data_IF_208934174943
#
_entry.id   IF_208934174943
#
_cell.length_a   1.000
_cell.length_b   1.000
_cell.length_c   1.000
_cell.angle_alpha   90.00
_cell.angle_beta   90.00
_cell.angle_gamma   90.00
#
_symmetry.space_group_name_H-M   'P 1'
#
loop_
_entity.id
_entity.type
_entity.pdbx_description
1 polymer ?
#
# COMPACT_ATOMS: atom_id res chain seq x y z
N UNK A 1 1.93 -7.66 11.01
CA UNK A 1 1.01 -8.07 9.84
C UNK A 1 2.24 -6.94 8.57
N UNK A 2 2.13 -7.24 7.62
CA UNK A 2 2.76 -6.58 6.89
C UNK A 2 2.84 -6.04 5.35
N UNK A 3 2.11 -5.23 4.97
CA UNK A 3 1.64 -4.84 3.75
C UNK A 3 2.49 -4.77 2.33
N UNK A 4 2.48 -5.77 1.74
CA UNK A 4 3.40 -5.76 0.79
C UNK A 4 3.03 -5.16 -0.60
N UNK A 5 3.61 -4.22 -1.51
CA UNK A 5 3.02 -4.13 -2.60
C UNK A 5 2.64 -4.88 -4.09
N UNK A 6 2.10 -3.85 -5.07
CA UNK A 6 1.72 -4.78 -6.12
C UNK A 6 3.15 -5.10 -7.00
N UNK A 7 2.72 -6.04 -7.73
CA UNK A 7 3.97 -6.61 -8.84
C UNK A 7 4.47 -7.68 -8.14
N UNK A 8 4.35 -8.00 -6.74
CA UNK A 8 5.14 -9.09 -6.74
C UNK A 8 4.39 -10.50 -6.21
N UNK A 9 3.14 -10.93 -7.65
CA UNK A 9 2.94 -11.95 -7.99
C UNK A 9 3.41 -12.09 -9.49
N UNK A 10 3.48 -13.21 -9.87
CA UNK A 10 3.76 -12.92 -11.17
C UNK A 10 2.87 -13.27 -12.49
N UNK A 11 1.65 -13.39 -12.23
CA UNK A 11 0.45 -13.32 -12.91
C UNK A 11 -0.57 -12.02 -12.20
N UNK A 12 -0.57 -11.83 -11.41
CA UNK A 12 -1.64 -10.50 -10.99
C UNK A 12 -0.32 -9.43 -10.36
N UNK A 13 -1.18 -8.30 -10.72
CA UNK A 13 -1.10 -6.98 -9.74
C UNK A 13 -1.30 -6.41 -8.61
N UNK A 14 -2.02 -7.67 -8.12
CA UNK A 14 -2.51 -6.80 -6.85
C UNK A 14 -1.45 -7.06 -5.72
N UNK A 15 -1.60 -6.14 -4.36
CA UNK A 15 -0.62 -6.00 -3.78
C UNK A 15 -1.55 -7.21 -2.57
N UNK A 16 -1.07 -7.40 -1.26
CA UNK A 16 -0.67 -8.58 -0.42
C UNK A 16 -0.56 -7.97 0.81
N UNK A 17 -1.29 -8.84 1.84
CA UNK A 17 -0.86 -8.60 2.97
C UNK A 17 -0.47 -10.09 3.91
N UNK A 18 0.70 -9.79 4.21
CA UNK A 18 1.52 -11.26 4.98
C UNK A 18 0.61 -11.15 6.54
N UNK A 19 0.30 -11.97 6.80
CA UNK A 19 -0.31 -12.33 8.40
C UNK A 19 0.43 -13.10 9.42
N UNK A 20 0.67 -12.32 10.29
CA UNK A 20 1.53 -13.44 11.42
C UNK A 20 0.91 -13.10 12.59
N UNK A 21 0.43 -14.69 12.87
CA UNK A 21 -0.11 -14.90 14.48
C UNK A 21 0.89 -15.11 15.14
N UNK A 22 0.89 -14.25 16.60
CA UNK A 22 2.41 -15.35 17.57
C UNK A 22 1.38 -15.72 18.56
N UNK A 23 0.76 -17.00 18.77
CA UNK A 23 0.76 -17.19 20.19
C UNK A 23 1.89 -17.62 21.17
N UNK A 24 2.60 -17.04 21.82
CA UNK A 24 4.17 -16.95 22.63
C UNK A 24 3.51 -15.50 23.50
N UNK A 25 3.00 -14.25 22.59
CA UNK A 25 2.85 -13.58 23.25
C UNK A 25 1.59 -13.08 24.38
N UNK A 26 0.33 -14.44 24.21
CA UNK A 26 -0.15 -14.40 25.47
C UNK A 26 -0.04 -13.58 26.98
N UNK A 27 0.78 -13.85 27.56
CA UNK A 27 1.18 -13.61 28.43
C UNK A 27 2.60 -12.62 28.46
N UNK A 28 2.51 -11.80 27.85
CA UNK A 28 3.59 -10.81 27.40
C UNK A 28 2.94 -9.51 27.29
N UNK A 29 3.66 -8.05 27.37
CA UNK A 29 2.63 -6.84 27.04
C UNK A 29 2.61 -6.50 25.43
N UNK A 30 2.82 -7.86 25.32
CA UNK A 30 2.59 -7.21 23.23
C UNK A 30 1.46 -8.46 23.32
N UNK A 31 0.43 -8.62 24.15
CA UNK A 31 -0.68 -9.66 23.84
C UNK A 31 -1.53 -8.60 23.05
N UNK A 32 -2.20 -7.69 23.37
CA UNK A 32 -3.53 -6.72 23.15
C UNK A 32 -2.80 -6.07 21.55
N UNK A 33 -1.58 -5.84 21.74
CA UNK A 33 -0.76 -4.88 20.43
C UNK A 33 -0.61 -5.74 19.36
N UNK A 34 -0.99 -5.31 17.56
CA UNK A 34 -0.50 -5.40 16.37
C UNK A 34 0.56 -4.72 16.11
N UNK A 35 1.37 -5.17 15.49
CA UNK A 35 2.81 -4.39 14.30
C UNK A 35 1.84 -4.27 13.57
N UNK A 36 2.19 -3.23 13.00
CA UNK A 36 1.87 -2.98 11.44
C UNK A 36 3.12 -2.32 11.08
N UNK A 37 3.50 -3.13 9.65
CA UNK A 37 4.20 -2.93 8.57
C UNK A 37 3.97 -2.10 7.53
N UNK A 38 4.34 -1.15 6.76
CA UNK A 38 3.60 -0.78 5.68
C UNK A 38 5.20 -0.85 4.72
N UNK A 39 5.20 -2.01 3.94
CA UNK A 39 6.62 -2.01 2.93
C UNK A 39 6.35 -2.00 1.45
N UNK A 40 5.06 -1.12 1.24
CA UNK A 40 5.06 -1.34 -0.16
C UNK A 40 5.74 -0.68 -1.18
N UNK A 41 6.41 0.67 -0.49
CA UNK A 41 8.06 0.73 -1.34
C UNK A 41 8.79 0.34 -1.22
N UNK A 42 8.94 -0.98 -0.84
CA UNK A 42 10.25 -1.69 -0.30
C UNK A 42 10.39 -2.59 -1.69
N UNK A 43 11.28 -2.50 -2.10
CA UNK A 43 11.80 -3.86 -3.55
C UNK A 43 12.77 -3.10 -4.39
N UNK A 44 12.94 -4.41 -4.96
CA UNK A 44 14.04 -4.32 -6.58
C UNK A 44 13.02 -4.64 -7.39
N UNK A 45 12.92 -3.77 -8.49
CA UNK A 45 12.34 -3.87 -9.42
C UNK A 45 13.34 -4.91 -10.23
N UNK A 46 12.76 -6.00 -10.80
CA UNK A 46 13.55 -6.54 -11.48
C UNK A 46 13.30 -7.09 -13.39
N UNK A 47 12.31 -6.34 -13.62
CA UNK A 47 11.80 -6.23 -14.94
C UNK A 47 10.51 -5.05 -14.99
N UNK A 48 10.13 -4.95 -15.96
CA UNK A 48 8.71 -4.04 -16.26
C UNK A 48 7.43 -4.26 -15.26
N UNK A 49 7.42 -5.78 -14.96
CA UNK A 49 6.13 -6.28 -14.28
C UNK A 49 6.31 -6.78 -12.94
N UNK A 50 7.22 -7.27 -12.98
CA UNK A 50 8.04 -7.30 -11.61
C UNK A 50 8.53 -7.00 -10.42
N UNK A 51 8.50 -7.16 -9.17
CA UNK A 51 9.45 -6.85 -7.66
C UNK A 51 9.57 -8.08 -7.09
N UNK A 52 10.82 -7.78 -6.14
CA UNK A 52 11.10 -9.07 -5.37
C UNK A 52 11.31 -8.32 -4.14
N UNK A 53 11.65 -8.59 -2.96
CA UNK A 53 12.37 -8.43 -1.89
C UNK A 53 14.03 -9.35 -2.19
N UNK A 54 14.72 -8.45 -2.34
CA UNK A 54 16.69 -8.91 -1.97
C UNK A 54 16.31 -9.35 -0.54
N UNK A 55 17.34 -10.18 -0.53
CA UNK A 55 17.82 -10.81 0.87
C UNK A 55 17.62 -9.59 2.55
N UNK A 56 18.47 -8.77 1.80
CA UNK A 56 18.71 -7.13 2.78
C UNK A 56 17.48 -6.98 2.74
N UNK A 57 16.21 -7.05 1.95
CA UNK A 57 15.28 -6.49 1.82
C UNK A 57 14.44 -7.01 3.67
N UNK A 58 14.55 -8.29 3.05
CA UNK A 58 13.89 -9.32 4.35
C UNK A 58 14.51 -9.03 5.43
N UNK A 59 15.95 -9.25 5.65
CA UNK A 59 16.54 -8.58 6.41
C UNK A 59 16.04 -7.63 7.41
N UNK A 60 16.08 -6.24 6.36
CA UNK A 60 15.72 -5.42 7.04
C UNK A 60 14.42 -5.35 7.71
N UNK A 61 13.81 -5.86 7.25
CA UNK A 61 12.33 -6.02 7.16
C UNK A 61 11.94 -7.10 8.81
N UNK A 62 12.65 -8.00 8.85
CA UNK A 62 12.78 -9.15 9.85
C UNK A 62 13.50 -8.26 11.25
N UNK A 63 14.39 -7.65 11.15
CA UNK A 63 15.27 -6.85 11.77
C UNK A 63 14.33 -5.93 12.86
N UNK A 64 12.75 -5.11 11.89
CA UNK A 64 11.94 -4.32 12.29
C UNK A 64 11.14 -5.02 13.58
N UNK A 65 10.59 -6.28 13.29
CA UNK A 65 9.75 -7.42 14.13
C UNK A 65 10.93 -7.75 15.35
N UNK A 66 12.10 -7.81 15.02
CA UNK A 66 12.97 -8.46 16.20
C UNK A 66 12.95 -7.34 17.05
N UNK A 67 13.16 -6.11 16.83
CA UNK A 67 13.38 -4.30 17.29
C UNK A 67 12.40 -4.65 18.32
N UNK A 68 10.87 -4.85 17.73
CA UNK A 68 9.30 -4.45 18.54
C UNK A 68 9.69 -5.83 19.32
N UNK A 69 10.15 -6.87 19.10
CA UNK A 69 10.39 -7.93 20.36
C UNK A 69 11.01 -7.62 20.68
N UNK A 70 12.34 -7.08 21.36
CA UNK A 70 13.52 -7.28 21.87
C UNK A 70 14.02 -8.86 22.04
N UNK A 71 14.34 -8.79 20.10
CA UNK A 71 15.66 -10.03 20.27
C UNK A 71 16.37 -9.54 18.98
N UNK A 72 17.25 -10.45 19.46
CA UNK A 72 19.17 -10.28 18.86
C UNK A 72 18.59 -10.02 17.03
N UNK A 73 19.11 -8.75 17.01
CA UNK A 73 19.40 -8.32 15.44
C UNK A 73 20.16 -9.45 14.89
N UNK A 74 19.87 -9.74 13.27
CA UNK A 74 20.76 -10.18 12.02
C UNK A 74 21.35 -9.15 11.30
N UNK A 75 22.75 -9.22 10.81
CA UNK A 75 23.06 -8.21 9.77
C UNK A 75 23.95 -9.19 8.62
N UNK A 76 23.54 -10.27 8.58
CA UNK A 76 24.22 -11.26 7.74
C UNK A 76 24.30 -10.45 6.05
N UNK A 77 22.94 -9.89 5.40
CA UNK A 77 22.80 -9.50 4.71
C UNK A 77 23.28 -8.06 4.38
N UNK A 78 23.80 -7.34 5.66
CA UNK A 78 24.20 -5.95 5.09
C UNK A 78 22.78 -4.72 5.23
N UNK A 79 21.97 -5.61 6.19
CA UNK A 79 20.61 -4.63 6.62
C UNK A 79 20.94 -3.31 7.58
N UNK A 80 22.11 -3.52 7.87
CA UNK A 80 22.66 -1.97 9.36
C UNK A 80 22.23 -1.18 8.99
N UNK A 81 23.17 -0.43 7.81
CA UNK A 81 23.14 0.64 7.63
C UNK A 81 21.56 1.02 7.47
N UNK A 82 20.46 0.87 6.85
CA UNK A 82 19.33 0.96 6.53
C UNK A 82 18.59 0.87 8.11
N UNK A 83 18.97 -0.20 9.05
CA UNK A 83 18.30 -0.21 10.28
C UNK A 83 18.45 0.78 11.08
N UNK A 84 20.12 1.48 10.72
CA UNK A 84 20.16 2.70 11.50
C UNK A 84 19.86 3.66 11.68
N UNK A 85 19.60 4.08 10.08
CA UNK A 85 18.98 5.42 9.32
C UNK A 85 17.19 5.63 10.30
N UNK A 86 16.83 4.33 10.62
CA UNK A 86 15.21 4.63 11.37
C UNK A 86 15.31 4.15 13.21
N UNK A 87 15.89 3.74 13.34
CA UNK A 87 16.46 3.04 14.34
C UNK A 87 18.08 3.12 14.94
N UNK A 88 18.58 4.27 15.00
CA UNK A 88 19.98 5.09 15.68
C UNK A 88 20.62 4.19 16.52
N UNK A 89 19.50 4.26 18.03
CA UNK A 89 19.83 3.20 19.08
C UNK A 89 19.26 1.89 19.18
N UNK A 90 18.93 1.56 17.77
CA UNK A 90 18.74 -0.21 17.70
C UNK A 90 17.74 -0.20 18.76
N UNK A 91 16.41 0.44 19.31
CA UNK A 91 15.36 -0.10 20.11
C UNK A 91 14.09 0.24 18.90
N UNK A 92 13.36 -0.24 18.78
CA UNK A 92 12.19 0.13 18.49
C UNK A 92 11.18 1.37 18.66
N UNK A 93 10.87 2.08 17.18
CA UNK A 93 9.97 3.35 17.40
C UNK A 93 8.77 2.98 16.52
N UNK A 94 7.50 3.94 16.78
CA UNK A 94 7.20 4.09 15.93
C UNK A 94 7.67 5.18 14.74
N UNK A 95 7.37 4.64 13.03
CA UNK A 95 8.23 5.60 11.80
C UNK A 95 6.79 5.66 11.08
N UNK A 96 6.10 6.75 11.05
CA UNK A 96 5.60 7.38 9.72
C UNK A 96 5.33 6.63 8.78
N UNK A 97 4.66 6.10 7.74
CA UNK A 97 5.10 5.74 6.39
C UNK A 97 5.57 3.87 6.51
N UNK A 98 5.96 3.30 7.81
CA UNK A 98 6.81 2.05 8.05
C UNK A 98 6.42 1.57 8.84
N UNK A 99 5.87 1.60 10.10
CA UNK A 99 5.80 0.97 11.04
C UNK A 99 5.21 1.56 12.44
N UNK A 100 4.21 0.85 12.83
CA UNK A 100 3.19 1.41 14.14
C UNK A 100 2.77 0.31 14.80
N UNK A 101 2.90 0.57 16.21
CA UNK A 101 2.48 -0.69 16.83
C UNK A 101 1.19 0.06 17.27
N UNK A 102 -0.25 -0.41 16.86
CA UNK A 102 -1.57 -0.67 17.49
C UNK A 102 -2.37 -1.79 18.51
N UNK A 103 -2.70 -0.95 19.79
CA UNK A 103 -3.45 -2.07 20.74
C UNK A 103 -4.98 -2.04 19.74
N UNK A 104 -5.77 -3.27 20.31
CA UNK A 104 -7.14 -3.83 20.15
C UNK A 104 -8.11 -2.65 19.96
N UNK A 105 -8.18 -1.68 21.12
CA UNK A 105 -9.14 -0.48 21.00
C UNK A 105 -8.92 0.42 19.93
N UNK A 106 -7.57 0.84 19.83
CA UNK A 106 -7.16 1.90 18.30
C UNK A 106 -7.78 0.85 17.93
N UNK A 107 -7.88 -0.78 16.90
CA UNK A 107 -8.11 -1.54 15.90
C UNK A 107 -9.55 -1.10 15.95
N UNK A 108 -10.43 -1.06 17.14
CA UNK A 108 -12.00 -1.38 17.00
C UNK A 108 -12.19 0.17 16.79
N UNK A 109 -11.41 1.58 17.41
CA UNK A 109 -12.15 3.19 16.98
C UNK A 109 -11.94 3.00 15.36
N UNK A 110 -11.14 1.61 15.03
CA UNK A 110 -10.85 2.05 13.19
C UNK A 110 -12.13 0.92 12.92
N UNK A 111 -13.16 0.72 13.50
CA UNK A 111 -13.92 -0.02 12.98
C UNK A 111 -13.55 -1.81 12.37
N UNK A 112 -12.44 -2.10 13.11
CA UNK A 112 -11.46 -3.44 12.65
C UNK A 112 -10.42 -3.21 10.98
N UNK A 113 -10.88 -1.88 11.06
CA UNK A 113 -9.65 -1.49 9.15
C UNK A 113 -8.64 -1.98 9.73
N UNK A 114 -7.82 -3.21 9.47
CA UNK A 114 -6.40 -3.87 9.29
C UNK A 114 -6.01 -2.91 8.18
N UNK A 115 -6.24 -2.19 7.12
CA UNK A 115 -5.26 -1.20 6.87
C UNK A 115 -4.29 -0.56 7.25
N UNK A 116 -3.12 -0.58 7.08
CA UNK A 116 -2.12 -0.14 7.41
C UNK A 116 -1.85 1.47 7.49
N UNK A 117 -2.32 1.61 6.49
CA UNK A 117 -2.32 3.36 6.15
C UNK A 117 -3.18 4.35 7.17
N UNK A 118 -4.37 3.37 8.20
CA UNK A 118 -5.04 3.87 9.17
C UNK A 118 -3.84 3.82 10.92
N UNK A 119 -2.94 3.66 10.95
CA UNK A 119 -1.91 3.35 11.22
C UNK A 119 -0.60 4.09 11.23
N UNK A 120 0.08 3.86 10.33
CA UNK A 120 1.56 3.83 9.92
C UNK A 120 1.47 5.39 9.98
N UNK A 121 0.38 5.92 9.06
CA UNK A 121 0.41 6.88 8.04
C UNK A 121 0.91 7.11 6.69
N UNK A 122 0.55 7.78 6.42
CA UNK A 122 1.24 8.17 4.63
C UNK A 122 2.80 8.81 5.12
N UNK A 123 3.50 8.29 4.15
CA UNK A 123 4.93 9.18 4.08
C UNK A 123 4.83 10.22 3.70
N UNK A 124 5.01 11.39 4.00
CA UNK A 124 5.01 12.85 3.36
C UNK A 124 5.24 12.64 2.01
N UNK A 125 4.61 12.29 0.86
CA UNK A 125 4.27 12.36 -0.15
C UNK A 125 4.98 13.92 -0.31
N UNK A 126 6.04 14.32 -1.42
CA UNK A 126 5.43 15.92 -2.07
C UNK A 126 3.95 15.51 -2.71
N UNK A 127 3.42 17.13 -1.54
CA UNK A 127 1.93 16.58 -1.86
C UNK A 127 1.82 17.35 -3.60
N UNK A 128 1.67 16.65 -4.47
CA UNK A 128 1.69 16.84 -5.75
C UNK A 128 0.20 17.88 -5.38
N UNK A 129 0.30 19.40 -5.72
CA UNK A 129 -0.42 20.46 -4.95
C UNK A 129 -1.77 20.47 -6.03
N UNK A 130 -2.17 18.86 -5.81
CA UNK A 130 -3.57 19.40 -7.06
C UNK A 130 -5.11 19.04 -5.65
N UNK A 131 -5.93 20.59 -5.75
CA UNK A 131 -6.89 20.32 -5.43
C UNK A 131 -7.83 19.93 -5.51
N UNK A 132 -8.15 18.78 -4.52
CA UNK A 132 -9.14 18.22 -4.83
C UNK A 132 -10.52 18.51 -5.59
N UNK A 133 -10.73 19.98 -5.20
CA UNK A 133 -11.99 19.85 -6.25
C UNK A 133 -11.44 20.73 -7.40
N UNK A 134 -10.75 21.09 -7.83
CA UNK A 134 -9.70 21.52 -8.87
C UNK A 134 -9.82 20.52 -10.08
N UNK A 135 -9.55 19.45 -9.61
CA UNK A 135 -8.65 17.93 -10.11
C UNK A 135 -10.11 17.27 -10.48
N UNK A 136 -11.25 17.30 -9.40
CA UNK A 136 -12.72 16.76 -9.46
C UNK A 136 -13.17 17.74 -10.72
N UNK A 137 -13.34 18.78 -10.25
CA UNK A 137 -13.88 19.90 -12.07
C UNK A 137 -13.50 19.44 -13.04
N UNK A 138 -11.94 19.73 -13.16
CA UNK A 138 -10.86 19.29 -14.72
C UNK A 138 -11.71 17.84 -15.46
N UNK A 139 -11.61 16.37 -14.01
CA UNK A 139 -12.05 15.31 -14.87
C UNK A 139 -14.07 15.42 -14.80
N UNK A 140 -14.55 16.10 -13.99
CA UNK A 140 -15.95 16.79 -14.65
C UNK A 140 -16.32 16.65 -16.27
N UNK A 141 -15.16 18.33 -16.81
CA UNK A 141 -15.50 18.69 -17.49
C UNK A 141 -15.13 17.55 -19.13
N UNK A 142 -14.35 17.06 -18.39
CA UNK A 142 -13.32 15.96 -19.41
C UNK A 142 -14.52 14.86 -19.56
N UNK A 143 -15.34 14.17 -18.84
CA UNK A 143 -16.58 13.49 -18.93
C UNK A 143 -17.65 14.50 -19.29
N UNK A 144 -17.86 15.19 -19.69
CA UNK A 144 -18.83 15.72 -20.47
C UNK A 144 -18.49 16.02 -21.61
N UNK A 145 -17.24 16.93 -21.76
CA UNK A 145 -16.80 16.41 -23.41
C UNK A 145 -17.25 14.92 -23.94
N UNK A 146 -16.44 13.95 -23.05
CA UNK A 146 -16.80 12.56 -23.60
C UNK A 146 -18.14 12.19 -24.07
N UNK A 147 -19.18 12.69 -23.42
CA UNK A 147 -20.44 12.43 -22.88
C UNK A 147 -21.13 12.87 -24.40
N UNK A 148 -20.70 13.94 -24.70
CA UNK A 148 -21.24 14.62 -25.93
C UNK A 148 -21.16 14.10 -27.40
N UNK A 149 -19.34 13.80 -27.52
CA UNK A 149 -18.89 12.82 -28.15
C UNK A 149 -19.89 11.56 -28.28
N UNK A 150 -20.13 11.13 -27.63
CA UNK A 150 -20.76 9.67 -27.29
C UNK A 150 -22.65 9.60 -27.79
N UNK A 151 -23.14 11.03 -27.69
CA UNK A 151 -24.48 10.98 -28.17
C UNK A 151 -24.62 11.29 -29.43
N UNK A 152 -22.97 12.29 -30.25
CA UNK A 152 -22.74 12.15 -31.30
C UNK A 152 -22.70 11.37 -32.25
N UNK A 153 -22.09 10.48 -31.71
CA UNK A 153 -21.86 8.91 -32.34
C UNK A 153 -23.29 7.64 -32.18
N UNK A 154 -23.54 7.97 -31.47
CA UNK A 154 -24.97 7.38 -30.97
C UNK A 154 -26.20 8.10 -32.34
N UNK A 155 -26.71 8.87 -32.37
CA UNK A 155 -27.24 9.83 -33.29
C UNK A 155 -26.67 9.10 -34.67
N UNK A 156 -25.82 9.32 -35.07
CA UNK A 156 -25.00 8.98 -36.14
C UNK A 156 -24.87 7.28 -36.63
N UNK A 157 -24.98 6.26 -35.81
CA UNK A 157 -25.45 4.63 -35.74
C UNK A 157 -26.90 5.19 -35.84
N UNK A 158 -27.56 5.66 -35.19
CA UNK A 158 -29.10 5.53 -35.40
C UNK A 158 -29.75 6.09 -36.64
N UNK A 159 -28.79 7.13 -37.35
CA UNK A 159 -29.20 7.52 -38.81
C UNK A 159 -29.13 6.34 -39.76
N UNK A 160 -27.64 6.36 -39.04
CA UNK A 160 -27.32 4.71 -40.43
C UNK A 160 -28.09 3.57 -40.67
N UNK A 161 -28.04 2.97 -39.51
CA UNK A 161 -29.62 2.22 -39.48
C UNK A 161 -30.43 2.31 -39.81
N UNK A 162 -30.98 3.09 -39.29
CA UNK A 162 -32.21 3.77 -40.53
C UNK A 162 -32.30 3.59 -41.66
N UNK A 163 -31.21 4.30 -42.50
CA UNK A 163 -31.05 3.96 -44.23
C UNK A 163 -30.84 3.11 -44.76
N UNK A 164 -30.07 2.13 -43.70
CA UNK A 164 -29.72 0.62 -44.44
C UNK A 164 -31.43 0.07 -44.00
N UNK A 165 -32.38 0.09 -43.24
CA UNK A 165 -33.60 -0.79 -43.02
C UNK A 165 -34.41 -0.24 -44.06
N UNK A 166 -34.05 1.33 -44.51
CA UNK A 166 -35.40 1.94 -45.47
C UNK A 166 -35.19 1.25 -47.15
N UNK A 167 -33.32 0.89 -46.93
CA UNK A 167 -33.36 0.24 -48.77
C UNK A 167 -33.42 -0.91 -48.66
N UNK A 168 -34.14 -2.00 -48.13
CA UNK A 168 -34.49 -2.86 -48.10
C UNK A 168 -35.92 -3.63 -48.00
#
# INVERSE_FOLDING_TARGET
>A
MVSVGSNFFHNVTLPCTLWFFDKGKKNTKRKDKVLFLDVREIYKQIDRAHREFTDKDIEYIANIVKLYREEDLDFTNNSKKRITEHFPELKYKDIKGLCKVATIDEIKAQSYSLNPGRYVGVKEAEEEDYIFEEKLAELNDELEILNNEAKDLEEKISFNIKQLLSEG
#
